data_IF_659524446188
#
_entry.id   IF_659524446188
#
_cell.length_a   1.000
_cell.length_b   1.000
_cell.length_c   1.000
_cell.angle_alpha   90.00
_cell.angle_beta   90.00
_cell.angle_gamma   90.00
#
_symmetry.space_group_name_H-M   'P 1'
#
loop_
_entity.id
_entity.type
_entity.pdbx_description
1 polymer ?
#
# COMPACT_ATOMS: atom_id res chain seq x y z
N UNK A 1 -18.24 -18.99 -10.97
CA UNK A 1 -18.27 -19.19 -9.51
C UNK A 1 -17.95 -18.28 -8.38
N UNK A 2 -17.10 -17.26 -8.49
CA UNK A 2 -16.70 -16.80 -6.89
C UNK A 2 -17.88 -15.98 -6.46
N UNK A 3 -18.61 -15.24 -6.75
CA UNK A 3 -19.78 -15.04 -6.62
C UNK A 3 -20.79 -15.67 -5.92
N UNK A 4 -21.16 -17.28 -6.22
CA UNK A 4 -21.83 -18.05 -6.12
C UNK A 4 -21.72 -19.04 -5.25
N UNK A 5 -19.82 -18.77 -4.51
CA UNK A 5 -19.34 -19.98 -3.91
C UNK A 5 -18.92 -18.52 -2.47
N UNK A 6 -18.54 -17.69 -2.52
CA UNK A 6 -17.89 -16.33 -1.89
C UNK A 6 -16.52 -17.15 -1.57
N UNK A 7 -15.72 -17.83 -1.88
CA UNK A 7 -14.79 -18.14 -2.15
C UNK A 7 -13.13 -17.64 -2.10
N UNK A 8 -13.79 -16.21 -3.01
CA UNK A 8 -12.70 -15.22 -3.10
C UNK A 8 -12.37 -15.66 -4.84
N UNK A 9 -11.12 -14.94 -4.97
CA UNK A 9 -10.04 -15.00 -5.99
C UNK A 9 -8.82 -14.55 -5.88
N UNK A 10 -7.73 -15.66 -5.39
CA UNK A 10 -6.13 -15.02 -5.20
C UNK A 10 -5.63 -14.11 -6.50
N UNK A 11 -5.09 -13.13 -5.99
CA UNK A 11 -4.79 -12.06 -6.82
C UNK A 11 -3.75 -12.58 -7.95
N UNK A 12 -2.74 -13.95 -7.38
CA UNK A 12 -1.77 -14.58 -8.54
C UNK A 12 -2.53 -15.18 -9.68
N UNK A 13 -3.69 -15.72 -9.49
CA UNK A 13 -5.00 -16.19 -10.64
C UNK A 13 -5.60 -15.27 -11.14
N UNK A 14 -5.04 -14.15 -11.24
CA UNK A 14 -5.75 -12.65 -12.29
C UNK A 14 -4.69 -13.11 -13.56
N UNK A 15 -5.06 -12.73 -14.81
CA UNK A 15 -4.37 -12.65 -16.29
C UNK A 15 -3.08 -11.49 -15.62
N UNK A 16 -2.01 -11.72 -16.27
CA UNK A 16 -0.81 -10.88 -16.40
C UNK A 16 -1.31 -9.15 -16.84
N UNK A 17 -2.36 -9.13 -17.99
CA UNK A 17 -2.92 -7.67 -17.72
C UNK A 17 -3.60 -6.97 -16.30
N UNK A 18 -3.85 -8.17 -15.29
CA UNK A 18 -4.52 -7.07 -14.39
C UNK A 18 -3.08 -6.04 -13.75
N UNK A 19 -2.12 -7.31 -13.33
CA UNK A 19 -0.74 -6.38 -12.88
C UNK A 19 -0.47 -5.12 -13.58
N UNK A 20 -0.29 -5.40 -14.79
CA UNK A 20 -0.04 -4.53 -15.92
C UNK A 20 -0.81 -2.99 -15.72
N UNK A 21 -2.05 -3.56 -15.59
CA UNK A 21 -2.66 -2.62 -16.01
C UNK A 21 -3.74 -1.65 -14.55
N UNK A 22 -3.05 -2.59 -12.83
CA UNK A 22 -3.14 -1.79 -11.82
C UNK A 22 -2.22 -0.78 -12.07
N UNK A 23 -1.01 -1.43 -12.32
CA UNK A 23 0.05 -0.43 -11.73
C UNK A 23 0.07 0.54 -12.87
N UNK A 24 -0.27 0.71 -14.36
CA UNK A 24 -0.59 1.99 -15.09
C UNK A 24 -1.95 2.46 -15.04
N UNK A 25 -2.41 2.05 -13.91
CA UNK A 25 -3.75 3.15 -13.21
C UNK A 25 -3.25 3.96 -12.36
N UNK A 26 -2.34 3.41 -11.12
CA UNK A 26 -2.34 4.02 -10.08
C UNK A 26 -0.95 4.86 -10.12
N UNK A 27 0.17 4.54 -11.32
CA UNK A 27 1.45 5.04 -11.64
C UNK A 27 1.41 6.77 -11.43
N UNK A 28 0.29 7.65 -12.07
CA UNK A 28 0.19 8.91 -12.44
C UNK A 28 0.18 9.52 -11.11
N UNK A 29 -0.20 8.78 -10.46
CA UNK A 29 -0.62 9.60 -8.68
C UNK A 29 0.06 9.10 -7.80
N UNK A 30 1.09 8.19 -8.02
CA UNK A 30 2.72 8.32 -7.39
C UNK A 30 3.45 9.04 -7.93
N UNK A 31 3.89 9.07 -9.17
CA UNK A 31 4.56 9.98 -9.96
C UNK A 31 4.35 11.58 -9.71
N UNK A 32 3.09 12.23 -9.52
CA UNK A 32 2.40 13.31 -9.38
C UNK A 32 2.59 13.75 -8.04
N UNK A 33 2.21 13.20 -7.02
CA UNK A 33 1.95 13.42 -5.92
C UNK A 33 2.51 12.53 -4.68
N UNK A 34 3.53 11.67 -4.54
CA UNK A 34 4.21 10.60 -3.88
C UNK A 34 5.22 11.91 -2.91
N UNK A 35 6.05 12.15 -3.78
CA UNK A 35 7.49 12.92 -3.84
C UNK A 35 6.61 14.41 -2.98
N UNK A 36 6.31 15.24 -4.06
CA UNK A 36 5.95 16.19 -3.66
C UNK A 36 4.95 16.74 -2.38
N UNK A 37 3.72 15.61 -2.54
CA UNK A 37 2.83 15.85 -1.33
C UNK A 37 2.62 15.32 -0.16
N UNK A 38 3.04 13.90 -0.67
CA UNK A 38 2.60 12.53 0.63
C UNK A 38 3.65 12.02 1.00
N UNK A 39 4.81 12.40 0.92
CA UNK A 39 5.59 12.27 1.93
C UNK A 39 5.96 13.56 2.57
N UNK A 40 5.93 14.65 2.13
CA UNK A 40 5.91 15.82 2.91
C UNK A 40 5.11 16.06 3.99
N UNK A 41 4.11 15.81 3.51
CA UNK A 41 2.56 15.97 4.35
C UNK A 41 2.96 15.19 5.88
N UNK A 42 4.16 14.26 5.77
CA UNK A 42 4.12 13.42 6.94
C UNK A 42 4.93 14.21 7.84
N UNK A 43 5.11 14.64 9.03
CA UNK A 43 6.03 15.29 10.12
C UNK A 43 7.27 14.38 10.05
N UNK A 44 8.50 15.11 9.80
CA UNK A 44 9.59 14.40 10.25
C UNK A 44 10.34 13.30 9.13
N UNK A 45 9.57 12.63 8.22
CA UNK A 45 9.44 11.21 7.17
C UNK A 45 10.39 12.04 6.21
N UNK A 46 10.23 12.89 5.52
CA UNK A 46 11.44 13.34 4.19
C UNK A 46 12.66 13.80 5.13
N UNK A 47 12.42 14.90 6.28
CA UNK A 47 13.78 14.56 6.61
C UNK A 47 14.81 13.72 7.26
N UNK A 48 14.40 12.21 7.47
CA UNK A 48 14.94 11.19 7.41
C UNK A 48 15.34 10.56 6.18
N UNK A 49 13.98 10.18 5.24
CA UNK A 49 14.57 10.23 3.68
C UNK A 49 15.88 11.00 3.23
N UNK A 50 16.26 11.90 3.28
CA UNK A 50 17.09 12.88 2.79
C UNK A 50 18.36 12.70 3.68
N UNK A 51 18.55 12.18 4.98
CA UNK A 51 19.40 11.95 5.65
C UNK A 51 20.21 10.51 5.35
N UNK A 52 19.01 9.81 5.21
CA UNK A 52 19.48 7.94 4.70
C UNK A 52 18.48 7.34 5.90
N UNK A 53 17.58 6.62 5.72
CA UNK A 53 16.77 5.98 6.28
C UNK A 53 16.19 4.59 6.03
N UNK A 54 15.77 3.63 6.31
CA UNK A 54 15.43 2.24 6.09
C UNK A 54 14.41 2.35 5.80
N UNK A 55 13.56 1.79 4.09
CA UNK A 55 12.43 1.79 4.00
C UNK A 55 11.88 0.90 3.74
N UNK A 56 10.53 0.45 4.42
CA UNK A 56 10.03 -1.26 3.88
C UNK A 56 8.47 -0.66 2.89
N UNK A 57 8.77 -0.85 1.51
CA UNK A 57 7.37 -0.95 0.89
C UNK A 57 6.88 -2.33 0.57
N UNK A 58 5.53 -2.51 1.14
CA UNK A 58 4.91 -3.75 1.31
C UNK A 58 4.15 -3.69 0.48
N UNK A 59 3.68 -4.99 -0.68
CA UNK A 59 2.56 -5.09 -1.84
C UNK A 59 3.19 -4.34 -2.57
N UNK A 60 4.55 -3.99 -3.09
CA UNK A 60 5.26 -3.16 -3.79
C UNK A 60 4.77 -3.26 -5.47
N UNK A 61 3.97 -4.75 -5.48
CA UNK A 61 3.92 -5.09 -7.53
C UNK A 61 4.98 -4.89 -8.22
N UNK A 62 4.71 -4.05 -9.30
CA UNK A 62 6.01 -3.66 -10.12
C UNK A 62 6.89 -2.63 -9.60
N UNK A 63 7.22 -2.28 -8.65
CA UNK A 63 8.03 -1.84 -7.88
C UNK A 63 8.16 -0.11 -8.35
N UNK A 64 6.51 0.67 -9.05
CA UNK A 64 6.74 1.81 -9.36
C UNK A 64 7.22 2.73 -8.28
N UNK A 65 6.30 2.76 -6.82
CA UNK A 65 6.90 3.61 -5.97
C UNK A 65 7.89 3.28 -5.13
N UNK A 66 8.59 2.28 -4.85
CA UNK A 66 9.60 2.01 -4.37
C UNK A 66 11.07 2.75 -5.53
N UNK A 67 10.66 2.52 -6.85
CA UNK A 67 11.62 2.98 -7.44
C UNK A 67 11.74 4.54 -7.27
N UNK A 68 10.72 5.22 -7.55
CA UNK A 68 10.44 7.08 -7.14
C UNK A 68 11.38 7.10 -6.08
N UNK A 69 10.99 6.40 -4.61
CA UNK A 69 11.51 7.11 -3.25
C UNK A 69 13.35 6.27 -3.67
N UNK A 70 13.23 5.53 -4.20
CA UNK A 70 14.71 5.22 -4.39
C UNK A 70 15.83 6.27 -5.10
N UNK A 71 15.29 6.87 -6.32
CA UNK A 71 15.74 7.55 -6.74
C UNK A 71 15.81 9.30 -6.48
N UNK A 72 14.99 9.46 -5.73
CA UNK A 72 14.77 11.04 -4.57
C UNK A 72 15.65 10.97 -3.36
N UNK A 73 15.47 9.64 -3.08
CA UNK A 73 16.49 9.64 -1.73
C UNK A 73 17.54 8.55 -1.56
N UNK A 74 18.64 9.05 -2.53
CA UNK A 74 19.97 7.88 -2.80
C UNK A 74 20.51 7.51 -1.59
N UNK A 75 20.47 8.37 -0.23
CA UNK A 75 21.01 7.80 1.40
C UNK A 75 20.09 6.84 1.54
N UNK A 76 19.12 6.76 1.18
CA UNK A 76 18.25 5.74 2.17
C UNK A 76 18.02 4.29 1.21
N UNK A 77 17.83 3.38 2.07
CA UNK A 77 17.66 2.08 1.49
C UNK A 77 16.49 1.53 1.54
N UNK A 78 16.22 1.11 0.70
CA UNK A 78 14.91 0.37 0.34
C UNK A 78 14.91 -1.15 -0.33
N UNK A 79 13.78 -1.86 1.15
CA UNK A 79 13.21 -2.80 0.84
C UNK A 79 11.89 -2.97 0.14
N UNK A 80 12.11 -3.45 -0.98
CA UNK A 80 10.72 -3.83 -1.23
C UNK A 80 9.97 -4.93 -1.68
N UNK A 81 8.78 -5.07 -0.85
CA UNK A 81 8.30 -7.03 -0.82
C UNK A 81 6.81 -7.01 -1.47
N UNK A 82 6.82 -8.01 -1.90
CA UNK A 82 5.19 -8.41 -2.76
C UNK A 82 5.60 -10.41 -2.89
N UNK A 83 3.98 -10.66 -2.87
CA UNK A 83 4.19 -12.00 -2.40
C UNK A 83 4.32 -12.72 -4.01
N UNK A 84 3.71 -12.08 -4.93
CA UNK A 84 3.45 -12.01 -6.39
C UNK A 84 5.31 -12.27 -6.88
N UNK A 85 5.83 -13.38 -7.06
CA UNK A 85 7.39 -13.58 -7.70
C UNK A 85 7.24 -12.70 -9.33
N UNK A 86 6.70 -13.09 -10.08
CA UNK A 86 6.47 -12.86 -11.33
C UNK A 86 6.72 -10.86 -11.82
N UNK A 87 5.91 -10.25 -10.58
CA UNK A 87 5.69 -8.56 -10.21
C UNK A 87 7.66 -8.78 -9.49
N UNK A 88 8.03 -8.84 -8.44
CA UNK A 88 9.26 -8.73 -8.21
C UNK A 88 10.29 -9.10 -8.96
N UNK A 89 10.14 -10.06 -9.84
CA UNK A 89 11.16 -10.33 -11.11
C UNK A 89 11.39 -9.23 -11.91
N UNK A 90 10.01 -8.58 -12.58
CA UNK A 90 10.09 -7.79 -13.39
C UNK A 90 10.31 -6.70 -12.76
N UNK A 91 9.93 -6.46 -11.43
CA UNK A 91 10.76 -4.96 -10.57
C UNK A 91 11.95 -4.68 -10.75
N UNK A 92 12.58 -6.06 -10.02
CA UNK A 92 14.45 -6.40 -10.66
C UNK A 92 14.95 -5.39 -11.83
N UNK A 93 14.25 -6.32 -12.46
CA UNK A 93 14.46 -6.20 -14.11
C UNK A 93 14.41 -4.29 -14.40
N UNK A 94 13.43 -4.02 -13.54
CA UNK A 94 13.26 -2.42 -14.07
C UNK A 94 13.97 -1.54 -13.55
N UNK A 95 14.56 -1.92 -12.12
CA UNK A 95 15.00 -1.20 -11.28
C UNK A 95 17.08 -1.18 -11.66
N UNK A 96 16.87 -2.62 -12.09
CA UNK A 96 18.56 -2.48 -12.89
C UNK A 96 18.76 -1.75 -14.28
N UNK A 97 17.30 -1.87 -14.72
CA UNK A 97 17.53 -0.84 -16.01
C UNK A 97 17.76 0.37 -15.91
N UNK A 98 17.56 1.03 -14.26
CA UNK A 98 17.84 2.48 -13.88
C UNK A 98 18.86 2.77 -13.20
N UNK A 99 19.87 1.30 -12.51
CA UNK A 99 21.01 1.94 -11.99
C UNK A 99 20.77 1.83 -10.29
N UNK A 100 19.66 1.78 -10.29
CA UNK A 100 19.25 2.03 -8.16
C UNK A 100 19.90 0.52 -7.22
N UNK A 101 21.10 1.38 -6.98
CA UNK A 101 22.01 0.35 -5.97
C UNK A 101 21.22 0.06 -5.07
N UNK A 102 20.45 1.06 -4.18
CA UNK A 102 19.69 1.34 -2.51
C UNK A 102 18.05 1.03 -2.78
N UNK A 103 17.75 -0.23 -3.42
CA UNK A 103 16.87 -0.39 -3.68
C UNK A 103 16.85 -2.08 -3.65
N UNK A 104 16.09 -2.89 -2.78
CA UNK A 104 16.49 -4.47 -2.87
C UNK A 104 14.58 -4.83 -3.12
N UNK A 105 14.63 -5.80 -3.74
CA UNK A 105 12.94 -6.32 -4.09
C UNK A 105 13.04 -8.20 -3.69
N UNK A 106 12.16 -8.44 -2.79
CA UNK A 106 11.53 -9.62 -1.79
C UNK A 106 10.52 -10.37 -2.44
N UNK A 107 10.39 -11.71 -2.54
CA UNK A 107 9.30 -12.44 -2.73
C UNK A 107 9.46 -12.51 -1.48
N UNK A 108 7.61 -12.07 -0.32
CA UNK A 108 7.45 -12.15 0.97
C UNK A 108 5.95 -11.72 1.13
N UNK A 109 5.47 -12.68 2.18
CA UNK A 109 4.23 -12.43 2.55
C UNK A 109 4.22 -11.03 3.10
N UNK A 110 2.82 -9.81 3.18
CA UNK A 110 2.86 -8.53 4.20
C UNK A 110 2.87 -8.87 5.41
N UNK A 111 2.75 -9.93 6.22
CA UNK A 111 2.72 -10.44 7.26
C UNK A 111 4.61 -11.09 7.89
N UNK A 112 5.01 -11.50 7.24
CA UNK A 112 6.41 -12.54 7.37
C UNK A 112 7.84 -11.33 6.86
N UNK A 113 7.52 -9.86 6.86
CA UNK A 113 8.26 -9.28 6.41
C UNK A 113 9.44 -8.86 7.61
N UNK A 114 10.90 -9.11 7.76
CA UNK A 114 11.86 -9.32 8.74
C UNK A 114 11.83 -8.10 8.94
N UNK A 115 12.05 -8.11 10.50
CA UNK A 115 12.32 -6.83 11.47
C UNK A 115 13.48 -6.27 11.63
N UNK A 116 13.60 -5.48 10.80
CA UNK A 116 15.00 -4.48 10.28
C UNK A 116 14.92 -2.52 11.16
N UNK A 117 13.94 -2.32 11.80
CA UNK A 117 14.12 -1.33 12.69
C UNK A 117 13.70 -0.31 11.32
N UNK A 118 13.10 -0.52 10.46
CA UNK A 118 12.47 0.38 9.37
C UNK A 118 11.96 2.06 10.02
N UNK A 119 12.41 2.69 9.71
CA UNK A 119 11.85 4.12 10.01
C UNK A 119 10.22 4.80 8.95
N UNK A 120 10.66 3.92 7.79
CA UNK A 120 9.11 3.82 7.12
C UNK A 120 8.66 3.35 6.58
N UNK A 121 7.94 2.13 7.19
CA UNK A 121 6.75 1.08 6.20
C UNK A 121 5.86 2.04 5.35
N UNK A 122 5.72 1.29 4.57
CA UNK A 122 4.49 2.13 3.29
C UNK A 122 3.84 0.72 2.94
N UNK A 123 2.59 1.30 2.64
CA UNK A 123 1.38 0.25 1.70
C UNK A 123 0.96 1.09 0.75
N UNK A 124 0.66 1.27 -1.47
CA UNK A 124 0.55 1.65 -1.77
C UNK A 124 -0.74 0.87 -2.24
N UNK A 125 -2.31 1.50 -2.36
CA UNK A 125 -3.33 0.84 -3.15
C UNK A 125 -3.33 -0.85 -2.92
N UNK A 126 -2.91 -1.47 -1.79
CA UNK A 126 -2.97 -2.78 -1.46
C UNK A 126 -3.67 -2.98 -0.18
N UNK A 127 -3.53 -2.34 0.63
CA UNK A 127 -4.24 -3.14 2.23
C UNK A 127 -5.29 -3.30 2.41
N UNK A 128 -6.09 -2.40 1.61
CA UNK A 128 -7.46 -2.82 1.58
C UNK A 128 -7.92 -4.11 0.98
N UNK A 129 -6.59 -5.12 -0.07
CA UNK A 129 -7.22 -6.39 -0.63
C UNK A 129 -6.93 -7.13 0.12
N UNK A 130 -6.30 -7.14 1.43
CA UNK A 130 -5.66 -8.06 2.29
C UNK A 130 -6.61 -8.84 3.40
N UNK A 131 -6.59 -10.28 3.28
CA UNK A 131 -7.71 -10.80 4.16
C UNK A 131 -7.40 -10.08 5.53
N UNK A 132 -6.33 -9.77 6.49
CA UNK A 132 -6.07 -9.08 7.88
C UNK A 132 -5.77 -8.26 7.73
N UNK A 133 -6.25 -7.36 7.18
CA UNK A 133 -5.36 -5.88 7.49
C UNK A 133 -5.08 -5.37 9.09
N UNK A 134 -5.41 -5.93 9.63
CA UNK A 134 -5.14 -5.41 11.21
C UNK A 134 -4.13 -6.14 11.83
N UNK A 135 -4.02 -7.51 11.23
CA UNK A 135 -3.00 -8.52 11.29
C UNK A 135 -1.28 -8.07 10.69
N UNK A 136 -1.70 -7.57 9.53
CA UNK A 136 -0.93 -7.02 8.92
C UNK A 136 -0.19 -5.90 9.30
N UNK A 137 -0.56 -4.91 9.59
CA UNK A 137 -0.68 -3.44 10.26
C UNK A 137 0.01 -4.20 11.19
N UNK A 138 -0.35 -4.70 12.43
CA UNK A 138 0.80 -4.93 13.30
C UNK A 138 1.74 -5.54 13.45
N UNK A 139 2.21 -6.50 12.40
CA UNK A 139 3.43 -7.35 12.10
C UNK A 139 3.96 -6.09 11.19
N UNK A 140 3.78 -5.57 10.62
CA UNK A 140 4.62 -4.14 10.02
C UNK A 140 4.70 -3.18 11.60
N UNK A 141 3.96 -2.79 12.16
CA UNK A 141 4.38 -2.52 13.57
C UNK A 141 5.44 -3.06 14.42
N UNK A 142 5.80 -4.15 14.55
CA UNK A 142 6.80 -4.61 15.25
C UNK A 142 7.60 -4.58 14.17
N UNK A 143 8.11 -4.39 12.99
CA UNK A 143 9.56 -4.41 12.29
C UNK A 143 9.97 -2.72 12.13
N UNK A 144 8.75 -1.59 12.98
CA UNK A 144 9.41 -0.65 12.76
C UNK A 144 10.07 -0.22 13.85
N UNK A 145 11.60 0.97 13.59
CA UNK A 145 12.12 1.43 14.63
C UNK A 145 10.91 2.21 15.47
N UNK A 146 11.25 2.52 16.79
CA UNK A 146 10.65 3.09 17.66
C UNK A 146 10.18 4.42 17.58
N UNK A 147 10.55 4.83 16.76
CA UNK A 147 10.02 6.24 16.04
C UNK A 147 9.72 6.42 14.68
N UNK A 148 9.53 4.87 13.86
CA UNK A 148 9.07 4.75 12.94
C UNK A 148 7.53 4.90 12.48
N UNK A 149 7.37 5.69 11.39
CA UNK A 149 5.95 5.75 10.50
C UNK A 149 5.78 5.26 10.06
N UNK A 150 4.75 4.16 10.01
CA UNK A 150 3.58 3.69 8.85
C UNK A 150 3.03 4.60 8.10
N UNK A 151 3.25 4.94 6.47
CA UNK A 151 2.01 5.48 5.92
C UNK A 151 1.68 4.49 4.81
N UNK A 152 0.17 4.53 4.98
CA UNK A 152 -0.97 3.81 4.50
C UNK A 152 -1.41 4.71 3.05
N UNK A 153 -1.52 4.22 2.06
CA UNK A 153 -1.88 5.25 0.73
C UNK A 153 -2.93 4.10 0.41
N UNK A 154 -4.08 4.69 0.26
CA UNK A 154 -5.52 4.02 -0.20
C UNK A 154 -6.48 4.88 -1.35
N UNK A 155 -7.06 4.27 -1.95
CA UNK A 155 -7.93 4.91 -2.53
C UNK A 155 -9.10 5.68 -2.45
N UNK A 156 -9.56 6.95 -2.37
CA UNK A 156 -9.88 8.31 -2.07
C UNK A 156 -11.30 7.50 -2.19
N UNK A 157 -12.18 7.37 -0.80
CA UNK A 157 -13.64 7.08 -0.43
C UNK A 157 -14.07 7.95 0.77
N UNK A 158 -15.10 8.52 0.60
CA UNK A 158 -16.00 8.79 2.05
C UNK A 158 -16.54 7.96 2.82
N UNK A 159 -17.03 8.29 3.96
CA UNK A 159 -17.48 7.30 5.23
C UNK A 159 -19.02 7.15 4.43
N UNK A 160 -19.15 5.81 3.96
CA UNK A 160 -20.26 5.36 3.92
C UNK A 160 -20.69 5.30 2.73
N UNK A 161 -21.25 4.05 2.30
CA UNK A 161 -21.76 3.98 1.05
C UNK A 161 -22.76 5.41 0.69
N UNK A 162 -23.58 5.68 0.81
CA UNK A 162 -24.43 7.15 0.83
C UNK A 162 -23.47 7.93 0.44
N UNK A 163 -22.84 8.26 1.25
CA UNK A 163 -21.94 9.37 0.96
C UNK A 163 -20.82 9.53 -0.19
N UNK A 164 -20.25 8.15 -0.12
CA UNK A 164 -19.46 7.63 -1.76
C UNK A 164 -20.20 7.79 -2.91
N UNK A 165 -21.80 7.25 -2.92
CA UNK A 165 -22.19 7.33 -4.46
C UNK A 165 -23.08 9.38 -4.14
N UNK A 166 -22.96 9.75 -3.83
CA UNK A 166 -23.38 11.35 -3.53
C UNK A 166 -22.39 11.92 -4.19
N UNK A 167 -21.42 12.06 -3.51
CA UNK A 167 -20.34 13.04 -2.83
C UNK A 167 -18.91 12.51 -3.86
N UNK A 168 -18.66 11.41 -4.33
CA UNK A 168 -17.20 10.45 -4.45
C UNK A 168 -17.34 10.27 -5.83
N UNK A 169 -16.92 11.14 -6.82
CA UNK A 169 -16.98 11.09 -8.41
C UNK A 169 -16.18 9.40 -8.64
N UNK A 170 -15.15 9.38 -8.36
CA UNK A 170 -14.75 7.70 -8.59
C UNK A 170 -15.67 6.60 -8.10
N UNK A 171 -16.46 6.93 -7.00
CA UNK A 171 -16.88 5.97 -6.16
C UNK A 171 -17.11 5.02 -7.25
N UNK A 172 -18.09 4.93 -7.93
CA UNK A 172 -18.79 3.66 -9.14
C UNK A 172 -17.36 3.21 -9.65
N UNK A 173 -16.48 3.57 -10.09
CA UNK A 173 -15.37 3.19 -10.60
C UNK A 173 -14.35 1.89 -9.75
N UNK A 174 -14.57 2.16 -8.20
CA UNK A 174 -13.81 1.62 -6.98
C UNK A 174 -14.74 0.64 -6.41
N UNK A 175 -15.74 0.71 -7.09
CA UNK A 175 -17.17 -0.09 -6.49
C UNK A 175 -16.65 -1.38 -7.08
N UNK A 176 -16.56 -1.15 -8.82
CA UNK A 176 -16.48 -1.76 -9.79
C UNK A 176 -15.23 -2.88 -9.67
N UNK A 177 -14.21 -2.08 -9.16
CA UNK A 177 -12.97 -2.92 -8.97
C UNK A 177 -13.01 -3.67 -7.49
N UNK A 178 -13.60 -2.80 -6.80
CA UNK A 178 -13.91 -3.64 -5.38
C UNK A 178 -14.50 -4.97 -5.27
N UNK A 179 -15.91 -4.98 -6.50
CA UNK A 179 -16.68 -5.85 -6.84
C UNK A 179 -15.56 -7.45 -7.54
N UNK A 180 -14.66 -6.72 -8.27
CA UNK A 180 -14.25 -7.89 -9.21
C UNK A 180 -13.61 -8.35 -8.89
N UNK A 181 -12.38 -7.48 -8.03
CA UNK A 181 -10.60 -7.22 -7.95
C UNK A 181 -10.44 -7.71 -6.50
N UNK A 182 -10.76 -6.67 -5.96
CA UNK A 182 -10.42 -6.27 -4.73
C UNK A 182 -11.00 -7.30 -3.05
N UNK A 183 -12.40 -7.15 -3.04
CA UNK A 183 -12.92 -7.99 -2.14
C UNK A 183 -12.76 -9.70 -2.53
N UNK A 184 -12.89 -9.84 -3.68
CA UNK A 184 -12.47 -11.57 -4.16
C UNK A 184 -11.03 -11.61 -3.40
N UNK A 185 -9.84 -10.90 -3.90
CA UNK A 185 -8.49 -11.07 -3.74
C UNK A 185 -8.84 -11.45 -2.10
N UNK A 186 -8.98 -10.34 -0.87
CA UNK A 186 -9.30 -10.59 0.21
C UNK A 186 -10.00 -11.48 0.73
N UNK A 187 -10.83 -11.73 0.24
CA UNK A 187 -11.77 -13.68 0.47
C UNK A 187 -10.82 -14.65 0.02
N UNK A 188 -9.77 -14.69 -0.89
CA UNK A 188 -9.27 -15.68 -0.70
C UNK A 188 -8.10 -15.95 0.47
N UNK A 189 -7.70 -15.19 1.02
CA UNK A 189 -6.76 -14.91 1.78
C UNK A 189 -6.98 -15.56 3.60
N UNK A 190 -6.95 -15.82 4.12
CA UNK A 190 -7.16 -16.12 5.51
C UNK A 190 -7.03 -14.79 6.17
N UNK A 191 -8.72 -15.17 7.36
CA UNK A 191 -9.56 -14.30 7.76
C UNK A 191 -10.57 -13.68 6.69
N UNK A 192 -10.24 -13.12 5.91
CA UNK A 192 -10.59 -12.65 4.21
C UNK A 192 -11.41 -11.61 4.51
N UNK A 193 -11.52 -10.23 5.33
CA UNK A 193 -12.02 -9.61 6.04
C UNK A 193 -12.88 -8.88 4.82
N UNK A 194 -12.77 -8.85 3.38
CA UNK A 194 -13.16 -8.37 2.07
C UNK A 194 -13.41 -6.57 2.41
N UNK A 195 -12.51 -6.01 3.03
CA UNK A 195 -12.47 -4.83 3.43
C UNK A 195 -13.13 -3.83 2.09
N UNK A 196 -11.77 -4.08 0.71
CA UNK A 196 -12.49 -3.31 -0.34
C UNK A 196 -11.55 -2.01 -0.19
N UNK A 197 -11.73 -1.03 -1.40
CA UNK A 197 -11.04 0.51 -1.71
C UNK A 197 -11.72 1.45 -1.53
N UNK A 198 -13.07 1.07 -1.03
CA UNK A 198 -14.16 2.23 -0.77
C UNK A 198 -14.66 2.14 0.98
N UNK A 199 -13.77 1.66 1.81
CA UNK A 199 -13.99 1.56 3.15
C UNK A 199 -14.16 2.88 4.07
N UNK A 200 -13.54 3.86 3.55
CA UNK A 200 -13.43 5.05 3.59
C UNK A 200 -12.36 5.76 5.41
N UNK A 201 -12.26 7.15 5.86
CA UNK A 201 -11.34 7.60 6.50
C UNK A 201 -11.28 6.83 7.90
N UNK A 202 -12.81 6.73 8.23
CA UNK A 202 -13.25 6.08 9.67
C UNK A 202 -12.66 5.08 9.71
N UNK A 203 -12.88 4.47 9.03
CA UNK A 203 -12.87 2.63 9.06
C UNK A 203 -11.51 2.36 8.88
N UNK A 204 -10.59 2.84 7.86
CA UNK A 204 -8.72 2.89 7.67
C UNK A 204 -8.36 3.21 9.43
N UNK A 205 -8.74 4.79 9.72
CA UNK A 205 -7.67 4.73 10.90
C UNK A 205 -8.32 4.07 12.18
N UNK A 206 -9.64 3.21 12.12
CA UNK A 206 -10.10 2.64 13.07
C UNK A 206 -9.03 1.50 12.94
N UNK A 207 -9.00 0.42 12.40
CA UNK A 207 -7.70 -0.56 12.03
C UNK A 207 -6.61 -0.85 12.36
N UNK A 208 -6.05 0.76 11.34
CA UNK A 208 -4.84 1.02 12.24
C UNK A 208 -4.71 1.43 14.26
N UNK A 209 -5.53 1.90 14.69
CA UNK A 209 -5.36 1.90 16.01
C UNK A 209 -6.14 0.70 16.79
N UNK A 210 -6.88 -0.26 16.07
CA UNK A 210 -6.49 -1.30 16.49
C UNK A 210 -5.43 -2.16 16.33
N UNK A 211 -4.71 -1.94 15.46
CA UNK A 211 -3.46 -2.86 15.37
C UNK A 211 -2.52 -2.39 16.44
N UNK A 212 -2.80 -1.53 17.12
CA UNK A 212 -2.16 -0.79 18.41
C UNK A 212 -0.95 0.54 18.18
N UNK A 213 -1.23 1.12 16.95
CA UNK A 213 -0.24 2.31 16.49
C UNK A 213 -0.57 3.58 17.27
N UNK A 214 0.18 4.04 18.18
CA UNK A 214 0.00 5.38 19.23
C UNK A 214 -0.49 6.63 19.26
N UNK A 215 -0.82 7.00 17.81
CA UNK A 215 -1.24 7.93 16.79
C UNK A 215 -1.89 7.46 15.48
N UNK A 216 -2.51 7.91 14.68
CA UNK A 216 -3.37 7.98 13.49
C UNK A 216 -4.07 9.24 13.17
N UNK A 217 -3.41 9.53 11.91
CA UNK A 217 -4.21 10.58 11.27
C UNK A 217 -4.16 10.53 9.88
N UNK A 218 -4.95 11.37 9.21
CA UNK A 218 -5.17 11.36 7.53
C UNK A 218 -4.26 12.92 7.43
N UNK A 219 -2.81 12.39 6.58
CA UNK A 219 -1.44 13.16 6.33
C UNK A 219 -2.22 14.27 5.48
N UNK A 220 -2.76 13.41 4.10
CA UNK A 220 -3.03 14.14 3.01
C UNK A 220 -4.01 13.54 2.47
N UNK A 221 -4.68 13.81 1.45
CA UNK A 221 -6.12 13.67 0.84
C UNK A 221 -5.82 14.77 -0.76
N UNK A 222 -5.93 13.80 -2.07
CA UNK A 222 -5.55 14.24 -2.84
C UNK A 222 -7.38 13.62 -3.78
N UNK A 223 -7.57 14.08 -5.31
CA UNK A 223 -9.01 13.46 -6.20
C UNK A 223 -8.79 11.90 -5.93
N UNK A 224 -7.69 11.52 -5.98
CA UNK A 224 -7.34 9.89 -6.41
C UNK A 224 -7.20 9.39 -5.17
N UNK A 225 -6.69 9.61 -3.75
CA UNK A 225 -5.94 9.07 -2.26
C UNK A 225 -6.16 9.52 -1.17
N UNK A 226 -6.33 8.86 -0.03
CA UNK A 226 -6.05 9.08 1.01
C UNK A 226 -4.51 8.66 1.41
N UNK A 227 -4.15 9.44 2.21
CA UNK A 227 -2.54 9.24 2.61
C UNK A 227 -2.17 9.25 4.60
N UNK A 228 -2.58 7.93 5.04
CA UNK A 228 -2.71 8.10 6.65
C UNK A 228 -0.98 7.85 7.14
N UNK A 229 -1.01 8.74 8.32
CA UNK A 229 0.27 8.69 8.89
C UNK A 229 -0.50 7.30 10.54
N UNK A 230 0.37 6.82 10.60
CA UNK A 230 0.50 6.06 11.70
C UNK A 230 1.67 5.54 12.40
N UNK A 231 1.68 6.40 13.70
CA UNK A 231 3.26 6.12 14.36
C UNK A 231 3.57 4.84 15.41
N UNK A 232 4.32 4.09 15.33
CA UNK A 232 4.66 3.15 16.62
C UNK A 232 4.35 3.46 17.89
#
# INVERSE_FOLDING_TARGET
DVFQTGRGRPWGEHHECCFCGTERFFRPAYAGHLLDEWIPAMEGVEDKLKKGAKVADIGCGLGTSSMLMAEQYPNSTIHAFDFHGPSIDEAKKRAAEKGLDNLEFFVSDASAIPNESYDLACIFDAWHDMGDPVGVAKSIKDTLADDGTFMVVEPMALDGLKNNIENNPSSSMFYGFGTLICVPASKAQPIGLGLGPQAGPKKLMGLLSEAGFSSVSLAAETTSNLVFQANK
#
